data_IF_859154841562
#
_entry.id   IF_859154841562
#
_cell.length_a   1.000
_cell.length_b   1.000
_cell.length_c   1.000
_cell.angle_alpha   90.00
_cell.angle_beta   90.00
_cell.angle_gamma   90.00
#
_symmetry.space_group_name_H-M   'P 1'
#
loop_
_entity.id
_entity.type
_entity.pdbx_description
1 polymer ?
#
# COMPACT_ATOMS: atom_id res chain seq x y z
N UNK A 1 -11.57 11.58 2.51
CA UNK A 1 -11.77 12.38 0.96
C UNK A 1 -11.89 10.83 -0.10
N UNK A 2 -12.75 10.83 -0.48
CA UNK A 2 -12.61 9.41 -1.62
C UNK A 2 -11.47 10.17 -2.21
N UNK A 3 -10.38 9.09 -3.20
CA UNK A 3 -10.00 8.97 -4.50
C UNK A 3 -10.37 9.14 -5.21
N UNK A 4 -10.40 10.94 -6.16
CA UNK A 4 -10.49 10.97 -7.21
C UNK A 4 -10.53 9.99 -8.29
N UNK A 5 -11.79 9.93 -8.84
CA UNK A 5 -11.78 8.98 -9.94
C UNK A 5 -11.68 7.17 -9.70
N UNK A 6 -11.62 6.76 -8.52
CA UNK A 6 -11.57 5.65 -8.12
C UNK A 6 -13.43 5.53 -7.27
N UNK A 7 -13.77 4.77 -7.92
CA UNK A 7 -14.75 4.28 -8.19
C UNK A 7 -15.30 2.09 -7.51
N UNK A 8 -15.08 2.10 -6.33
CA UNK A 8 -15.45 1.17 -6.15
C UNK A 8 -16.68 0.12 -6.50
N UNK A 9 -17.70 0.79 -7.27
CA UNK A 9 -18.82 -0.22 -7.55
C UNK A 9 -18.46 -0.81 -8.82
N UNK A 10 -18.01 0.03 -9.72
CA UNK A 10 -17.64 -0.59 -10.87
C UNK A 10 -16.21 -1.84 -10.62
N UNK A 11 -15.06 -1.35 -10.29
CA UNK A 11 -14.37 -2.90 -9.67
C UNK A 11 -15.38 -4.10 -9.08
N UNK A 12 -16.39 -3.64 -8.45
CA UNK A 12 -17.01 -4.68 -8.13
C UNK A 12 -18.22 -5.45 -9.03
N UNK A 13 -18.31 -4.99 -10.43
CA UNK A 13 -19.42 -6.04 -11.21
C UNK A 13 -18.62 -6.76 -11.32
N UNK A 14 -19.28 -7.99 -11.73
CA UNK A 14 -18.85 -9.72 -12.10
C UNK A 14 -17.82 -9.20 -13.45
N UNK A 15 -17.33 -10.21 -13.76
CA UNK A 15 -16.75 -10.25 -15.12
C UNK A 15 -18.00 -10.43 -16.15
N UNK A 16 -17.98 -10.00 -17.23
CA UNK A 16 -18.39 -11.16 -18.51
C UNK A 16 -18.15 -12.81 -18.34
N UNK A 17 -19.17 -13.54 -18.82
CA UNK A 17 -19.02 -14.81 -18.97
C UNK A 17 -19.39 -15.73 -17.69
N UNK A 18 -19.32 -16.91 -17.87
CA UNK A 18 -19.98 -18.16 -16.87
C UNK A 18 -19.09 -17.98 -15.08
N UNK A 19 -18.24 -17.39 -15.16
CA UNK A 19 -17.35 -17.31 -13.98
C UNK A 19 -17.41 -15.85 -13.56
N UNK A 20 -18.14 -14.81 -12.49
CA UNK A 20 -18.21 -13.92 -12.23
C UNK A 20 -17.12 -13.19 -11.65
N UNK A 21 -15.77 -14.00 -11.23
CA UNK A 21 -14.64 -13.55 -10.61
C UNK A 21 -13.37 -13.55 -12.20
N UNK A 22 -14.08 -13.90 -13.44
CA UNK A 22 -13.32 -13.91 -14.85
C UNK A 22 -12.12 -15.70 -14.28
N UNK A 23 -11.39 -15.42 -15.53
CA UNK A 23 -9.89 -16.47 -15.22
C UNK A 23 -9.00 -15.81 -14.48
N UNK A 24 -8.28 -17.11 -13.73
CA UNK A 24 -7.03 -16.96 -13.05
C UNK A 24 -6.06 -16.80 -14.28
N UNK A 25 -5.53 -14.94 -14.01
CA UNK A 25 -4.40 -14.61 -15.53
C UNK A 25 -3.08 -15.42 -14.68
N UNK A 26 -2.99 -15.78 -13.67
CA UNK A 26 -1.46 -16.96 -14.02
C UNK A 26 -1.41 -17.81 -14.82
N UNK A 27 -2.79 -18.43 -15.35
CA UNK A 27 -2.77 -19.64 -16.60
C UNK A 27 -2.70 -19.04 -17.76
N UNK A 28 -2.34 -17.72 -17.88
CA UNK A 28 -1.87 -16.88 -19.22
C UNK A 28 -0.12 -16.91 -19.51
N UNK A 29 0.13 -18.21 -19.82
CA UNK A 29 1.39 -18.09 -20.04
C UNK A 29 1.80 -17.34 -21.64
N UNK A 30 0.99 -16.61 -22.25
CA UNK A 30 1.21 -15.72 -23.43
C UNK A 30 2.18 -15.25 -22.86
N UNK A 31 3.32 -15.12 -23.86
CA UNK A 31 3.91 -13.62 -24.02
C UNK A 31 3.71 -11.85 -23.31
N UNK A 32 3.97 -11.57 -22.97
CA UNK A 32 2.84 -10.39 -21.72
C UNK A 32 1.87 -10.50 -21.53
N UNK A 33 1.33 -11.66 -20.73
CA UNK A 33 0.01 -11.56 -20.26
C UNK A 33 0.10 -10.64 -18.92
N UNK A 34 -1.01 -10.34 -18.66
CA UNK A 34 -1.16 -8.75 -18.25
C UNK A 34 -0.29 -9.79 -16.70
N UNK A 35 -0.76 -10.63 -15.80
CA UNK A 35 0.06 -11.39 -14.49
C UNK A 35 1.34 -10.92 -14.52
N UNK A 36 1.98 -11.86 -15.40
CA UNK A 36 3.50 -12.00 -15.61
C UNK A 36 4.12 -10.28 -15.83
N UNK A 37 3.70 -9.63 -16.26
CA UNK A 37 3.86 -7.84 -16.70
C UNK A 37 3.34 -7.25 -15.42
N UNK A 38 2.73 -7.57 -14.09
CA UNK A 38 2.39 -6.79 -13.23
C UNK A 38 3.39 -7.21 -12.27
N UNK A 39 3.56 -8.93 -11.84
CA UNK A 39 4.47 -9.56 -11.38
C UNK A 39 5.96 -8.60 -11.61
N UNK A 40 6.30 -8.67 -12.48
CA UNK A 40 8.06 -8.36 -12.96
C UNK A 40 7.83 -7.08 -13.03
N UNK A 41 6.85 -5.99 -13.36
CA UNK A 41 6.80 -4.48 -12.94
C UNK A 41 7.15 -4.44 -11.27
N UNK A 42 6.00 -5.12 -10.34
CA UNK A 42 6.16 -5.12 -9.17
C UNK A 42 7.60 -5.41 -8.41
N UNK A 43 8.56 -6.95 -9.04
CA UNK A 43 9.56 -6.83 -8.63
C UNK A 43 10.74 -5.82 -8.81
N UNK A 44 10.78 -5.12 -10.23
CA UNK A 44 11.40 -4.25 -10.65
C UNK A 44 11.22 -2.79 -9.62
N UNK A 45 9.95 -2.06 -9.45
CA UNK A 45 9.46 -1.09 -8.50
C UNK A 45 10.29 -1.58 -7.21
N UNK A 46 10.09 -2.43 -6.84
CA UNK A 46 10.23 -3.08 -5.22
C UNK A 46 12.22 -3.19 -5.62
N UNK A 47 12.87 -3.12 -6.94
CA UNK A 47 14.64 -3.69 -6.80
C UNK A 47 15.14 -1.97 -6.51
N UNK A 48 14.02 -1.40 -7.63
CA UNK A 48 14.21 0.06 -7.73
C UNK A 48 14.47 0.85 -6.14
N UNK A 49 13.13 0.85 -5.12
CA UNK A 49 13.44 1.35 -4.34
C UNK A 49 13.91 1.07 -2.63
N UNK A 50 14.83 -0.56 -2.84
CA UNK A 50 16.05 -0.25 -2.29
C UNK A 50 17.09 -0.09 -2.64
N UNK A 51 17.22 0.18 -4.32
CA UNK A 51 18.26 1.01 -4.56
C UNK A 51 18.61 2.56 -4.02
N UNK A 52 17.17 3.01 -4.25
CA UNK A 52 17.10 4.08 -3.70
C UNK A 52 16.95 4.47 -1.77
N UNK A 53 17.10 3.34 -1.07
CA UNK A 53 17.50 3.69 -0.05
C UNK A 53 18.72 3.86 0.47
N UNK A 54 19.87 3.59 -0.69
CA UNK A 54 21.45 3.87 -0.62
C UNK A 54 21.83 4.71 -0.86
N UNK A 55 20.84 5.76 -1.84
CA UNK A 55 20.83 7.05 -2.60
C UNK A 55 20.24 7.83 -2.17
N UNK A 56 19.55 8.43 -0.89
CA UNK A 56 17.91 8.96 -0.88
C UNK A 56 18.08 10.68 -1.07
N UNK A 57 18.83 11.14 -2.17
CA UNK A 57 19.23 12.28 -2.93
C UNK A 57 18.31 12.38 -4.38
N UNK A 58 17.69 11.38 -4.55
CA UNK A 58 16.81 11.37 -5.58
C UNK A 58 15.58 10.39 -5.50
N UNK A 59 15.36 10.43 -4.33
CA UNK A 59 14.10 9.75 -4.08
C UNK A 59 12.74 9.97 -4.51
N UNK A 60 12.42 9.58 -5.92
CA UNK A 60 10.93 9.45 -6.34
C UNK A 60 10.65 8.51 -6.40
N UNK A 61 9.42 8.55 -6.69
CA UNK A 61 8.09 6.94 -7.07
C UNK A 61 8.94 6.54 -8.04
N UNK A 62 9.06 4.63 -8.26
CA UNK A 62 9.67 4.18 -8.83
C UNK A 62 8.11 4.28 -10.31
N UNK A 63 8.66 4.00 -11.42
CA UNK A 63 7.69 4.28 -12.73
C UNK A 63 6.57 3.17 -12.62
N UNK A 64 7.30 1.81 -12.37
CA UNK A 64 6.58 0.50 -12.18
C UNK A 64 5.48 0.64 -11.66
N UNK A 65 5.69 1.89 -10.52
CA UNK A 65 4.09 1.86 -9.88
C UNK A 65 3.34 2.37 -10.79
N UNK A 66 3.59 3.40 -11.30
CA UNK A 66 2.31 3.54 -12.40
C UNK A 66 1.45 2.58 -13.19
N UNK A 67 2.84 1.79 -13.66
CA UNK A 67 2.78 0.42 -14.83
C UNK A 67 1.60 -0.06 -13.81
N UNK A 68 2.01 -0.67 -12.65
CA UNK A 68 1.01 -1.39 -11.77
C UNK A 68 -0.19 -1.13 -11.57
N UNK A 69 -0.58 0.00 -10.74
CA UNK A 69 -1.53 1.04 -11.01
C UNK A 69 -2.52 1.04 -12.57
N UNK A 70 -2.03 1.03 -13.40
CA UNK A 70 -3.10 1.10 -14.25
C UNK A 70 -3.38 -0.14 -15.03
N UNK A 71 -2.06 -0.93 -14.99
CA UNK A 71 -2.66 -2.53 -15.60
C UNK A 71 -3.56 -3.17 -14.62
N UNK A 72 -3.25 -3.05 -12.95
CA UNK A 72 -3.65 -3.66 -11.95
C UNK A 72 -5.65 -3.15 -11.98
N UNK A 73 -5.36 -2.07 -11.90
CA UNK A 73 -6.65 -1.38 -12.22
C UNK A 73 -7.67 -2.14 -13.42
N UNK A 74 -6.80 -2.29 -14.77
CA UNK A 74 -8.10 -2.44 -15.87
C UNK A 74 -8.30 -4.22 -15.33
N UNK A 75 -6.71 -4.85 -15.03
CA UNK A 75 -7.27 -6.19 -14.78
C UNK A 75 -8.48 -7.07 -14.06
N UNK A 76 -8.59 -5.98 -12.58
CA UNK A 76 -9.65 -6.31 -11.72
C UNK A 76 -11.39 -5.46 -12.35
N UNK A 77 -10.88 -4.35 -13.07
CA UNK A 77 -12.44 -4.13 -13.43
C UNK A 77 -12.83 -5.02 -14.74
N UNK A 78 -11.64 -5.36 -15.47
CA UNK A 78 -12.35 -5.86 -17.19
C UNK A 78 -12.02 -7.68 -17.26
N UNK A 79 -10.95 -8.16 -16.41
CA UNK A 79 -10.39 -9.40 -16.73
C UNK A 79 -10.74 -10.52 -15.77
N UNK A 80 -10.83 -9.94 -14.57
CA UNK A 80 -10.66 -11.05 -12.90
C UNK A 80 -10.36 -10.43 -11.81
N UNK A 81 -10.90 -11.32 -10.96
CA UNK A 81 -11.32 -10.41 -9.35
C UNK A 81 -10.24 -11.80 -8.40
N UNK A 82 -9.41 -11.20 -8.22
CA UNK A 82 -8.38 -11.48 -7.85
C UNK A 82 -7.20 -10.50 -6.68
N UNK A 83 -7.18 -11.08 -5.85
CA UNK A 83 -7.05 -10.67 -4.05
C UNK A 83 -5.51 -10.42 -4.14
N UNK A 84 -4.57 -10.73 -4.99
CA UNK A 84 -2.97 -10.55 -5.06
C UNK A 84 -2.89 -9.55 -6.22
N UNK A 85 -3.46 -9.65 -7.11
CA UNK A 85 -3.49 -8.12 -8.43
C UNK A 85 -3.99 -7.12 -7.19
N UNK A 86 -5.05 -7.20 -6.85
CA UNK A 86 -5.79 -6.25 -5.61
C UNK A 86 -4.89 -5.58 -4.42
N UNK A 87 -3.81 -6.63 -4.34
CA UNK A 87 -2.70 -6.66 -3.04
C UNK A 87 -1.62 -5.41 -3.53
N UNK A 88 -1.38 -6.03 -4.88
CA UNK A 88 -0.40 -5.05 -5.67
C UNK A 88 -0.80 -3.58 -6.03
N UNK A 89 -1.86 -3.37 -6.57
CA UNK A 89 -2.67 -2.58 -6.65
C UNK A 89 -2.83 -1.21 -5.80
N UNK A 90 -3.54 -1.46 -4.25
CA UNK A 90 -2.78 -1.42 -2.87
C UNK A 90 -1.51 -0.50 -2.43
N UNK A 91 -0.51 -1.58 -3.25
CA UNK A 91 0.78 -1.16 -3.12
C UNK A 91 1.04 0.06 -3.90
N UNK A 92 0.59 0.52 -5.15
CA UNK A 92 0.65 1.67 -6.10
C UNK A 92 -0.32 2.59 -5.39
N UNK A 93 -1.40 2.61 -5.04
CA UNK A 93 -2.48 3.61 -5.22
C UNK A 93 -2.13 4.20 -3.64
N UNK A 94 -1.18 3.65 -2.71
CA UNK A 94 -0.55 4.19 -1.44
C UNK A 94 0.93 4.85 -1.66
N UNK A 95 1.36 4.70 -2.81
CA UNK A 95 2.54 5.55 -3.04
C UNK A 95 2.22 6.58 -3.94
N UNK A 96 1.19 6.37 -4.59
CA UNK A 96 0.56 7.31 -5.47
C UNK A 96 -0.05 8.71 -4.66
N UNK A 97 -1.15 8.04 -4.04
CA UNK A 97 -2.00 9.05 -3.27
C UNK A 97 -2.30 8.64 -2.23
N UNK A 98 -1.13 8.31 -1.32
CA UNK A 98 -0.71 8.01 0.29
C UNK A 98 -2.12 7.46 0.90
N UNK A 99 -2.88 7.73 2.19
CA UNK A 99 -3.90 7.61 2.61
C UNK A 99 -4.61 7.20 2.27
N UNK A 100 -5.59 8.09 1.80
CA UNK A 100 -6.78 7.91 0.59
C UNK A 100 -6.40 6.99 -0.87
N UNK A 101 -5.22 6.97 -1.23
CA UNK A 101 -4.63 5.40 -2.14
C UNK A 101 -4.90 4.09 -1.51
N UNK A 102 -4.40 4.46 0.20
CA UNK A 102 -4.53 3.13 1.26
C UNK A 102 -5.90 2.45 1.49
N UNK A 103 -6.48 3.85 1.55
CA UNK A 103 -7.73 3.34 1.90
C UNK A 103 -8.85 2.53 1.17
N UNK A 104 -8.38 2.89 -0.50
CA UNK A 104 -9.28 3.05 -1.19
C UNK A 104 -9.06 1.50 -2.25
N UNK A 105 -7.57 0.98 -2.07
CA UNK A 105 -7.13 -0.52 -2.34
C UNK A 105 -7.60 -1.26 -1.44
N UNK A 106 -7.38 -1.29 -0.18
CA UNK A 106 -7.87 -1.96 0.86
C UNK A 106 -9.50 -1.81 0.89
N UNK A 107 -9.94 -1.32 0.70
CA UNK A 107 -11.88 -1.10 0.14
C UNK A 107 -12.08 -1.92 -0.59
N UNK A 108 -11.36 -2.11 -1.70
CA UNK A 108 -11.41 -3.21 -3.00
C UNK A 108 -11.45 -4.25 -2.24
N UNK A 109 -10.00 -4.71 -1.82
CA UNK A 109 -9.76 -6.22 -1.76
C UNK A 109 -10.82 -6.29 -0.81
N UNK A 110 -11.65 -5.61 0.35
CA UNK A 110 -12.20 -6.72 1.10
C UNK A 110 -13.71 -6.26 0.33
N UNK A 111 -14.15 -5.07 -0.81
CA UNK A 111 -15.17 -5.97 -1.63
C UNK A 111 -15.48 -7.31 -2.16
N UNK A 112 -14.07 -7.16 -2.73
CA UNK A 112 -13.07 -8.78 -3.54
C UNK A 112 -13.58 -9.97 -2.73
N UNK A 113 -13.16 -9.85 -1.43
CA UNK A 113 -13.10 -11.15 -0.41
C UNK A 113 -14.82 -10.90 -0.15
N UNK A 114 -16.04 -9.70 -0.09
CA UNK A 114 -17.05 -10.26 0.32
C UNK A 114 -17.72 -10.55 -0.75
N UNK A 115 -17.78 -10.12 -1.85
CA UNK A 115 -18.57 -10.49 -3.10
C UNK A 115 -18.08 -11.32 -3.88
N UNK A 116 -17.41 -12.01 -4.14
CA UNK A 116 -16.44 -12.87 -4.83
C UNK A 116 -15.60 -14.06 -4.20
N UNK A 117 -15.50 -14.12 -2.97
CA UNK A 117 -15.11 -15.53 -2.26
C UNK A 117 -15.12 -16.67 -3.10
N UNK A 118 -15.66 -17.11 -3.35
CA UNK A 118 -15.95 -18.56 -3.95
C UNK A 118 -15.35 -18.88 -5.42
N UNK A 119 -14.97 -17.67 -5.72
CA UNK A 119 -14.71 -17.45 -7.36
C UNK A 119 -13.10 -16.36 -7.67
N UNK A 120 -12.61 -16.33 -6.25
CA UNK A 120 -12.03 -14.80 -5.68
C UNK A 120 -10.46 -16.03 -6.36
N UNK A 121 -9.59 -15.19 -6.90
CA UNK A 121 -8.38 -15.62 -7.26
C UNK A 121 -7.03 -15.10 -6.40
N UNK A 122 -6.83 -15.84 -6.11
CA UNK A 122 -6.20 -17.21 -6.07
C UNK A 122 -6.95 -18.17 -5.65
N UNK A 123 -7.28 -18.89 -6.59
CA UNK A 123 -7.85 -20.35 -5.79
C UNK A 123 -7.41 -21.05 -4.75
N UNK A 124 -7.86 -21.64 -3.70
CA UNK A 124 -7.39 -22.56 -2.77
C UNK A 124 -6.65 -23.80 -3.36
N UNK A 125 -5.17 -23.94 -3.02
CA UNK A 125 -4.85 -25.43 -3.80
C UNK A 125 -4.28 -26.23 -2.45
N UNK A 126 -3.41 -26.51 -3.27
CA UNK A 126 -2.76 -28.08 -2.00
C UNK A 126 -2.83 -27.26 -0.25
N UNK A 127 -2.32 -26.27 -0.36
CA UNK A 127 -1.88 -25.26 1.28
C UNK A 127 -3.37 -24.05 1.59
N UNK A 128 -4.76 -24.91 0.78
CA UNK A 128 -5.70 -23.98 1.05
C UNK A 128 -5.95 -23.12 1.23
N UNK A 129 -6.58 -22.49 2.24
CA UNK A 129 -7.63 -21.40 1.88
C UNK A 129 -5.67 -20.33 1.59
N UNK A 130 -4.67 -20.70 2.97
CA UNK A 130 -3.64 -19.87 2.78
C UNK A 130 -3.23 -19.15 1.40
N UNK A 131 -3.26 -19.93 0.59
CA UNK A 131 -2.98 -19.36 -0.97
C UNK A 131 -3.92 -18.31 -1.56
N UNK A 132 -4.91 -18.11 -0.86
CA UNK A 132 -5.81 -17.01 -1.41
C UNK A 132 -5.19 -15.87 -0.80
N UNK A 133 -5.02 -15.92 0.36
CA UNK A 133 -4.66 -14.25 1.38
C UNK A 133 -3.36 -14.10 1.67
N UNK A 134 -2.61 -15.21 0.69
CA UNK A 134 -1.04 -15.30 1.16
C UNK A 134 -0.61 -13.96 0.65
N UNK A 135 -1.58 -13.17 -0.51
CA UNK A 135 -1.03 -11.67 -0.84
C UNK A 135 -1.19 -10.25 0.41
N UNK A 136 -2.49 -10.47 1.06
CA UNK A 136 -2.70 -9.78 2.04
C UNK A 136 -1.78 -10.39 3.75
N UNK A 137 -1.12 -11.31 3.67
CA UNK A 137 -0.70 -11.84 4.84
C UNK A 137 0.43 -11.02 4.75
N UNK A 138 1.43 -10.87 3.37
CA UNK A 138 2.50 -10.36 2.70
C UNK A 138 2.35 -8.94 2.60
N UNK A 139 1.14 -7.98 2.70
CA UNK A 139 1.17 -6.78 3.01
C UNK A 139 1.54 -6.44 4.04
N UNK A 140 0.76 -6.98 5.26
CA UNK A 140 0.93 -6.99 6.60
C UNK A 140 2.35 -7.18 7.34
N UNK A 141 3.03 -8.37 6.89
CA UNK A 141 4.08 -9.24 7.26
C UNK A 141 3.74 -10.31 8.17
N UNK A 142 4.41 -11.38 8.16
CA UNK A 142 4.29 -12.90 9.87
C UNK A 142 5.45 -12.68 10.17
N UNK A 143 5.61 -12.37 11.14
CA UNK A 143 6.67 -12.31 12.37
C UNK A 143 7.51 -11.12 11.98
N UNK A 144 7.46 -10.13 11.20
CA UNK A 144 8.58 -9.03 10.62
C UNK A 144 7.50 -7.93 9.79
N UNK A 145 8.54 -7.04 9.08
CA UNK A 145 7.64 -5.81 8.54
C UNK A 145 7.26 -6.47 7.12
N UNK A 146 5.75 -6.39 6.72
CA UNK A 146 5.19 -6.74 5.51
C UNK A 146 5.59 -5.10 4.50
N UNK A 147 4.98 -5.62 3.26
CA UNK A 147 5.20 -4.97 2.58
C UNK A 147 4.54 -3.09 2.30
N UNK A 148 4.00 -3.12 3.05
CA UNK A 148 3.09 -2.17 3.28
C UNK A 148 3.57 -0.84 4.59
N UNK A 149 4.78 -1.64 5.22
CA UNK A 149 5.26 -1.19 6.29
C UNK A 149 6.24 0.15 6.06
N UNK A 150 7.15 -0.12 5.77
CA UNK A 150 8.30 0.68 5.25
C UNK A 150 7.59 2.04 4.18
N UNK A 151 6.69 1.74 3.10
CA UNK A 151 5.79 2.69 2.28
C UNK A 151 5.12 3.58 2.93
N UNK A 152 4.18 3.20 3.97
CA UNK A 152 3.36 3.96 4.83
C UNK A 152 4.54 4.87 5.72
N UNK A 153 5.66 4.45 6.23
CA UNK A 153 6.33 5.03 7.08
C UNK A 153 6.69 6.69 6.13
N UNK A 154 6.76 6.46 4.83
CA UNK A 154 7.37 6.86 3.70
C UNK A 154 5.81 8.25 3.57
N UNK A 155 4.97 7.79 3.61
CA UNK A 155 3.96 8.70 2.67
C UNK A 155 4.14 10.37 3.60
N UNK A 156 4.34 11.08 2.99
CA UNK A 156 4.48 12.78 3.17
C UNK A 156 3.18 12.60 4.18
N UNK A 157 3.34 13.48 5.45
CA UNK A 157 2.24 14.02 5.99
C UNK A 157 1.98 15.18 6.25
N UNK A 158 3.18 16.14 6.18
CA UNK A 158 3.18 17.83 5.96
C UNK A 158 4.63 18.32 5.40
N UNK A 159 4.42 19.54 5.23
CA UNK A 159 5.65 19.92 4.44
C UNK A 159 6.57 20.74 5.57
N UNK A 160 7.90 21.36 5.22
CA UNK A 160 8.45 22.00 5.89
C UNK A 160 8.54 23.45 5.47
N UNK A 161 8.91 24.44 5.92
CA UNK A 161 8.86 25.55 5.55
C UNK A 161 9.75 25.96 3.98
N UNK A 162 10.18 25.32 3.32
CA UNK A 162 10.59 25.24 1.99
C UNK A 162 9.96 24.31 0.88
N UNK A 163 9.14 23.88 1.36
CA UNK A 163 8.08 22.64 0.74
C UNK A 163 8.74 21.38 0.95
N UNK A 164 9.76 20.66 1.47
CA UNK A 164 10.05 19.56 1.60
C UNK A 164 9.52 18.58 2.26
N UNK A 165 8.99 17.39 2.21
CA UNK A 165 7.83 16.25 2.50
C UNK A 165 8.80 16.18 3.55
N UNK A 166 7.40 16.14 5.13
CA UNK A 166 7.89 15.25 6.19
C UNK A 166 6.82 14.45 6.11
N UNK A 167 7.63 12.69 6.51
CA UNK A 167 7.00 11.66 6.68
C UNK A 167 7.39 10.90 8.11
N UNK A 168 6.43 9.88 7.81
CA UNK A 168 7.32 9.44 9.45
C UNK A 168 8.15 9.08 9.99
N UNK A 169 9.26 8.45 9.25
CA UNK A 169 10.25 7.97 9.36
C UNK A 169 11.18 9.08 9.70
N UNK A 170 11.22 9.82 9.28
CA UNK A 170 12.06 11.54 9.90
C UNK A 170 11.64 11.97 11.04
N UNK A 171 10.35 11.67 11.26
CA UNK A 171 9.59 12.01 13.03
C UNK A 171 10.30 11.09 13.84
N UNK A 172 10.64 9.56 13.57
CA UNK A 172 11.19 8.48 14.02
C UNK A 172 12.57 9.02 14.03
N UNK A 173 13.42 9.39 13.42
CA UNK A 173 14.62 9.56 12.91
C UNK A 173 14.69 10.73 13.81
N UNK A 174 14.03 11.71 14.07
CA UNK A 174 14.37 13.08 15.08
C UNK A 174 14.05 12.45 16.32
N UNK A 175 13.82 11.77 16.45
CA UNK A 175 13.08 11.28 18.21
C UNK A 175 14.49 10.18 18.26
N UNK A 176 15.02 9.35 17.72
CA UNK A 176 15.99 8.83 17.88
C UNK A 176 17.07 9.67 18.59
N UNK A 177 17.50 10.20 17.80
CA UNK A 177 18.26 11.86 18.23
C UNK A 177 18.80 11.76 19.44
N UNK A 178 17.58 12.15 20.19
CA UNK A 178 17.78 12.57 21.60
C UNK A 178 18.41 11.60 22.31
N UNK A 179 18.25 9.90 21.93
CA UNK A 179 19.51 9.27 22.36
C UNK A 179 21.26 9.09 22.31
N UNK A 180 20.85 9.96 21.56
CA UNK A 180 22.45 10.00 20.99
C UNK A 180 23.31 10.44 21.71
N UNK A 181 24.87 10.85 21.86
CA UNK A 181 25.82 11.52 22.32
C UNK A 181 25.98 12.53 20.97
N UNK A 182 26.38 13.81 22.21
CA UNK A 182 26.73 15.12 21.17
C UNK A 182 27.03 15.31 19.93
N UNK A 183 28.65 14.27 19.96
CA UNK A 183 29.04 14.24 18.44
C UNK A 183 28.55 13.17 17.03
N UNK A 184 27.64 12.23 18.07
CA UNK A 184 26.88 11.68 16.69
C UNK A 184 25.69 12.53 16.13
N UNK A 185 25.17 12.96 17.42
CA UNK A 185 23.75 14.29 17.09
C UNK A 185 23.91 15.18 16.21
N UNK A 186 25.28 15.50 16.31
CA UNK A 186 25.51 16.35 15.19
C UNK A 186 26.25 16.18 14.23
N UNK A 187 26.82 15.27 13.80
CA UNK A 187 27.17 14.28 13.05
C UNK A 187 26.07 14.44 12.10
N UNK A 188 24.65 13.77 12.28
CA UNK A 188 23.72 13.35 11.96
C UNK A 188 22.85 14.13 11.73
N UNK A 189 22.90 15.45 12.05
CA UNK A 189 21.83 16.76 11.76
C UNK A 189 22.66 17.37 10.63
N UNK A 190 24.48 17.38 10.91
CA UNK A 190 24.89 17.87 9.36
C UNK A 190 24.78 17.08 8.27
N UNK A 191 24.44 15.73 8.12
CA UNK A 191 23.98 14.90 7.29
C UNK A 191 23.07 14.71 6.66
N UNK A 192 22.15 16.17 7.33
CA UNK A 192 20.79 16.38 7.25
C UNK A 192 19.08 15.79 7.81
N UNK A 193 19.76 15.19 8.85
CA UNK A 193 18.46 14.83 9.89
C UNK A 193 17.70 15.88 10.60
N UNK A 194 16.80 15.52 10.20
CA UNK A 194 15.87 17.02 11.17
C UNK A 194 15.88 16.58 12.91
N UNK A 195 15.59 17.50 13.30
CA UNK A 195 15.55 17.46 14.81
C UNK A 195 14.06 17.48 15.22
N UNK A 196 13.63 17.25 16.59
CA UNK A 196 12.32 17.12 16.62
C UNK A 196 11.65 18.92 16.54
N UNK A 197 12.45 19.81 17.07
CA UNK A 197 12.32 21.21 17.20
C UNK A 197 11.80 21.70 15.61
N UNK A 198 12.40 21.59 14.49
CA UNK A 198 12.92 21.54 13.19
C UNK A 198 11.02 21.26 12.85
N UNK A 199 11.10 20.13 13.06
CA UNK A 199 9.85 19.43 12.66
C UNK A 199 8.35 19.94 13.42
N UNK A 200 8.55 20.14 14.78
CA UNK A 200 7.31 20.73 15.44
C UNK A 200 6.97 22.37 15.01
N UNK A 201 8.35 22.64 14.62
CA UNK A 201 8.35 24.52 14.04
C UNK A 201 7.14 24.35 12.65
N UNK A 202 7.23 23.17 11.98
CA UNK A 202 6.75 22.75 10.58
C UNK A 202 5.54 22.72 10.55
N UNK A 203 4.94 22.00 11.42
CA UNK A 203 3.81 21.76 12.30
C UNK A 203 2.78 22.81 12.41
N UNK A 204 3.46 23.52 13.11
CA UNK A 204 3.04 24.39 14.00
C UNK A 204 2.39 25.88 12.94
N UNK A 205 2.86 25.31 11.62
CA UNK A 205 2.85 26.52 10.72
C UNK A 205 2.25 25.90 9.09
N UNK A 206 1.08 24.59 9.76
CA UNK A 206 0.71 24.05 8.36
C UNK A 206 -1.14 24.51 9.06
N UNK A 207 -1.66 25.07 7.98
CA UNK A 207 -3.03 25.43 8.61
C UNK A 207 -4.20 24.29 8.76
N UNK A 208 -4.85 24.99 9.35
CA UNK A 208 -6.19 24.08 10.47
C UNK A 208 -6.44 23.09 9.32
N UNK A 209 -6.98 23.42 8.20
CA UNK A 209 -7.12 22.65 6.96
C UNK A 209 -6.47 21.99 6.48
N UNK A 210 -5.33 21.65 6.59
CA UNK A 210 -4.43 20.72 6.45
C UNK A 210 -4.27 19.34 7.32
N UNK A 211 -4.73 19.76 8.70
CA UNK A 211 -5.28 18.74 9.73
C UNK A 211 -5.86 17.46 9.62
N UNK A 212 -6.99 18.70 9.23
CA UNK A 212 -8.54 18.61 9.29
C UNK A 212 -8.80 17.67 7.50
N UNK A 213 -7.99 17.49 6.56
CA UNK A 213 -7.92 16.61 5.79
C UNK A 213 -7.29 15.41 5.72
N UNK A 214 -5.97 15.51 6.62
CA UNK A 214 -4.63 14.54 7.10
C UNK A 214 -5.56 13.14 8.18
N UNK A 215 -6.06 13.96 8.69
CA UNK A 215 -6.25 13.13 10.26
C UNK A 215 -7.22 11.55 9.46
N UNK A 216 -8.60 12.71 9.17
CA UNK A 216 -9.28 11.74 8.59
C UNK A 216 -9.21 10.79 7.53
N UNK A 217 -8.22 10.79 6.86
CA UNK A 217 -7.78 9.60 5.58
C UNK A 217 -6.83 8.91 6.49
N UNK A 218 -6.05 9.54 7.26
CA UNK A 218 -5.30 8.60 8.34
C UNK A 218 -6.12 6.96 9.11
N UNK A 219 -7.16 8.30 9.85
CA UNK A 219 -8.75 6.95 10.05
C UNK A 219 -9.32 6.10 9.15
N UNK A 220 -9.42 6.77 7.77
CA UNK A 220 -10.35 5.82 6.57
C UNK A 220 -9.46 4.66 6.49
N UNK A 221 -8.07 5.19 6.03
CA UNK A 221 -7.27 3.80 6.52
C UNK A 221 -6.87 2.87 6.96
N UNK A 222 -7.06 2.85 8.56
CA UNK A 222 -6.62 2.38 9.12
C UNK A 222 -8.65 1.51 9.32
N UNK A 223 -9.56 2.13 9.35
CA UNK A 223 -11.10 1.77 9.63
C UNK A 223 -11.16 0.39 8.37
N UNK A 224 -10.63 0.43 7.15
CA UNK A 224 -10.71 0.10 6.34
C UNK A 224 -9.70 -1.35 6.66
N UNK A 225 -8.62 -1.01 6.74
CA UNK A 225 -8.05 -2.18 7.16
C UNK A 225 -8.60 -3.35 8.45
N UNK A 226 -9.08 -2.97 9.51
CA UNK A 226 -9.64 -3.59 10.64
C UNK A 226 -10.97 -4.05 9.26
N UNK A 227 -11.66 -3.50 8.80
CA UNK A 227 -12.78 -4.08 8.33
C UNK A 227 -12.45 -4.80 6.92
N UNK A 228 -11.37 -5.08 6.27
CA UNK A 228 -10.56 -5.94 5.63
C UNK A 228 -10.46 -7.04 6.38
N UNK A 229 -9.52 -6.86 7.92
CA UNK A 229 -9.79 -8.30 8.88
C UNK A 229 -10.59 -9.05 8.97
N UNK A 230 -11.77 -8.01 9.55
CA UNK A 230 -12.76 -8.85 10.04
C UNK A 230 -13.56 -9.83 8.68
N UNK A 231 -13.58 -9.25 7.41
CA UNK A 231 -14.26 -9.64 6.23
C UNK A 231 -13.20 -11.37 6.09
N UNK A 232 -11.89 -11.00 6.17
CA UNK A 232 -10.74 -12.42 6.32
C UNK A 232 -11.37 -13.24 7.41
N UNK A 233 -11.25 -12.80 8.46
CA UNK A 233 -11.58 -13.42 9.54
C UNK A 233 -13.24 -14.67 9.61
N UNK A 234 -14.01 -13.95 8.70
CA UNK A 234 -15.34 -14.06 8.58
C UNK A 234 -15.09 -15.35 7.70
N UNK A 235 -14.69 -15.02 6.16
CA UNK A 235 -14.38 -15.92 5.47
C UNK A 235 -13.35 -17.26 5.23
N UNK A 236 -12.14 -16.55 5.94
CA UNK A 236 -10.65 -17.32 6.31
C UNK A 236 -10.68 -18.37 7.46
N UNK A 237 -11.41 -18.10 8.16
CA UNK A 237 -10.99 -18.52 9.95
C UNK A 237 -10.01 -18.38 10.38
N UNK A 238 -9.20 -19.83 10.79
CA UNK A 238 -8.06 -19.76 11.36
C UNK A 238 -7.20 -19.56 10.22
N UNK A 239 -7.13 -19.61 9.36
CA UNK A 239 -5.96 -19.54 8.06
C UNK A 239 -6.05 -17.86 7.80
N UNK A 240 -7.10 -16.71 8.54
CA UNK A 240 -7.34 -15.51 8.14
C UNK A 240 -5.37 -15.26 8.45
N UNK A 241 -4.89 -14.32 7.36
CA UNK A 241 -3.81 -13.27 7.89
C UNK A 241 -4.06 -12.85 9.00
N UNK A 242 -2.86 -12.25 10.02
CA UNK A 242 -2.86 -11.43 11.00
C UNK A 242 -3.17 -10.23 10.03
N UNK A 243 -3.87 -9.21 10.94
CA UNK A 243 -4.08 -7.54 10.51
C UNK A 243 -4.10 -7.15 11.69
N UNK A 244 -3.23 -7.03 12.50
CA UNK A 244 -2.96 -6.53 13.74
C UNK A 244 -1.49 -6.10 14.06
#
# INVERSE_FOLDING_TARGET
>A
MALDGFDLARFLQPIDGEDPAGPDLRQDFAPGSTYYRLRDARAEARAAERAMDANPEEATVPPQWRTIEDLAGKALETQSKDLEIAAWYTEALLRHHGFAGLAAGVGLMRGLVESFWEGLHPRPDEDGIATTVAAVAGLNGDGGDGTLAQPIRKVPLFADMQGNPIALWQIEQADALAGLDAERREARIAAGALTVETIERAAALQKPAHWAALIPAVRAALEAWQALGAALDARAGRDAPPTS
#
